data_IF_780474651275
#
_entry.id   IF_780474651275
#
_cell.length_a   1.000
_cell.length_b   1.000
_cell.length_c   1.000
_cell.angle_alpha   90.00
_cell.angle_beta   90.00
_cell.angle_gamma   90.00
#
_symmetry.space_group_name_H-M   'P 1'
#
loop_
_entity.id
_entity.type
_entity.pdbx_description
1 polymer ?
#
# COMPACT_ATOMS: atom_id res chain seq x y z
N UNK A 1 8.16 6.81 -33.84
CA UNK A 1 7.99 7.96 -32.85
C UNK A 1 7.97 6.84 -31.77
N UNK A 2 9.17 6.62 -30.88
CA UNK A 2 8.72 6.40 -29.33
C UNK A 2 8.99 7.09 -28.70
N UNK A 3 7.67 7.31 -27.75
CA UNK A 3 7.21 8.18 -26.69
C UNK A 3 8.26 7.37 -25.12
N UNK A 4 8.86 7.85 -25.25
CA UNK A 4 10.18 7.74 -23.91
C UNK A 4 9.28 8.49 -22.86
N UNK A 5 8.42 6.80 -22.31
CA UNK A 5 7.62 7.34 -21.08
C UNK A 5 8.71 7.12 -20.14
N UNK A 6 9.53 9.05 -19.31
CA UNK A 6 10.09 9.04 -18.60
C UNK A 6 9.09 8.76 -17.25
N UNK A 7 8.55 7.34 -16.91
CA UNK A 7 8.03 7.43 -16.10
C UNK A 7 8.17 8.51 -14.60
N UNK A 8 7.56 9.00 -14.26
CA UNK A 8 8.47 10.11 -13.26
C UNK A 8 7.73 9.59 -12.15
N UNK A 9 7.88 8.58 -11.54
CA UNK A 9 8.01 7.59 -10.65
C UNK A 9 7.47 8.83 -9.30
N UNK A 10 6.98 9.07 -8.82
CA UNK A 10 6.15 10.46 -8.21
C UNK A 10 6.62 10.06 -6.69
N UNK A 11 7.85 10.91 -6.06
CA UNK A 11 8.47 10.74 -4.91
C UNK A 11 7.25 10.96 -3.59
N UNK A 12 6.25 10.57 -4.18
CA UNK A 12 4.95 10.48 -2.74
C UNK A 12 5.22 9.04 -1.89
N UNK A 13 5.81 8.20 -1.73
CA UNK A 13 6.80 7.13 -1.45
C UNK A 13 7.61 7.76 -0.39
N UNK A 14 6.97 8.27 0.44
CA UNK A 14 8.01 8.67 2.14
C UNK A 14 8.79 10.15 1.48
N UNK A 15 8.57 11.32 1.94
CA UNK A 15 9.16 12.52 1.62
C UNK A 15 9.97 12.84 2.93
N UNK A 16 11.10 12.01 3.23
CA UNK A 16 12.35 11.98 4.03
C UNK A 16 13.51 12.11 3.58
N UNK A 17 13.45 12.06 2.14
CA UNK A 17 14.62 11.49 1.49
C UNK A 17 15.40 12.73 0.54
N UNK A 18 14.54 14.01 0.62
CA UNK A 18 14.89 15.25 0.20
C UNK A 18 15.27 16.07 1.46
N UNK A 19 15.54 15.83 2.95
CA UNK A 19 15.86 16.93 3.41
C UNK A 19 17.48 16.67 4.41
N UNK A 20 18.12 15.49 3.33
CA UNK A 20 19.49 15.43 4.09
C UNK A 20 20.26 16.04 2.95
N UNK A 21 21.24 17.15 3.13
CA UNK A 21 22.06 17.97 2.95
C UNK A 21 21.81 18.25 1.66
N UNK A 22 22.26 19.84 1.43
CA UNK A 22 22.98 20.59 0.44
C UNK A 22 24.50 20.15 0.82
N UNK A 23 25.27 19.01 -0.45
CA UNK A 23 26.91 19.19 0.23
C UNK A 23 27.09 20.67 -0.63
N UNK A 24 28.34 21.25 0.00
CA UNK A 24 29.36 21.95 -0.59
C UNK A 24 29.54 21.80 -1.65
N UNK A 25 29.49 21.98 -3.13
CA UNK A 25 30.36 22.37 -4.01
C UNK A 25 30.85 24.02 -3.68
N UNK A 26 31.63 24.24 -3.19
CA UNK A 26 32.58 25.23 -3.31
C UNK A 26 33.19 25.10 -4.19
N UNK A 27 33.41 25.64 -5.53
CA UNK A 27 34.52 26.00 -5.86
C UNK A 27 34.25 26.54 -7.92
N UNK A 28 33.99 27.66 -8.15
CA UNK A 28 34.73 27.62 -8.75
C UNK A 28 34.67 29.28 -8.71
N UNK A 29 35.38 30.72 -8.43
CA UNK A 29 35.12 32.10 -8.59
C UNK A 29 35.74 32.65 -9.75
N UNK A 30 34.68 33.20 -10.79
CA UNK A 30 35.04 34.54 -11.15
C UNK A 30 34.63 35.81 -11.03
N UNK A 31 35.26 36.52 -10.12
CA UNK A 31 35.09 38.14 -10.17
C UNK A 31 34.95 38.92 -11.49
N UNK A 32 34.44 39.88 -11.45
CA UNK A 32 34.03 41.18 -12.45
C UNK A 32 33.32 41.89 -11.56
N UNK A 33 33.65 43.01 -10.78
CA UNK A 33 33.49 44.09 -10.47
C UNK A 33 33.13 45.40 -11.16
N UNK A 34 32.21 46.09 -11.56
CA UNK A 34 31.81 47.48 -11.93
C UNK A 34 30.39 47.80 -12.04
N UNK A 35 29.88 48.86 -11.77
CA UNK A 35 29.83 49.85 -10.73
C UNK A 35 28.84 50.65 -11.37
N UNK A 36 28.01 51.62 -10.03
CA UNK A 36 27.22 52.44 -10.02
C UNK A 36 25.68 52.91 -10.76
N UNK A 37 24.84 53.64 -9.97
CA UNK A 37 23.97 54.97 -10.28
C UNK A 37 22.40 54.19 -10.75
N UNK A 38 22.00 54.81 -10.04
CA UNK A 38 20.04 54.82 -9.61
C UNK A 38 19.27 55.55 -11.05
N UNK A 39 18.14 55.05 -11.75
CA UNK A 39 17.34 55.81 -12.55
C UNK A 39 15.99 55.51 -12.90
N UNK A 40 15.18 55.65 -12.49
CA UNK A 40 13.85 56.02 -13.32
C UNK A 40 13.38 55.51 -14.77
N UNK A 41 12.29 55.23 -14.89
CA UNK A 41 11.19 55.72 -16.09
C UNK A 41 11.07 54.93 -16.87
N UNK A 42 10.08 54.34 -17.55
CA UNK A 42 9.20 53.54 -18.48
C UNK A 42 10.03 54.10 -20.05
N UNK A 43 10.02 52.86 -20.76
CA UNK A 43 9.45 53.72 -22.00
C UNK A 43 9.43 52.29 -22.67
N UNK A 44 8.13 52.16 -24.13
CA UNK A 44 7.61 50.99 -24.62
C UNK A 44 7.98 50.94 -25.59
N UNK A 45 8.49 49.78 -26.44
CA UNK A 45 9.37 50.01 -27.96
C UNK A 45 8.32 48.74 -28.35
N UNK A 46 7.99 48.71 -29.40
CA UNK A 46 7.54 47.44 -30.10
C UNK A 46 8.42 47.29 -31.22
N UNK A 47 8.75 45.96 -31.41
CA UNK A 47 9.68 45.56 -32.96
C UNK A 47 9.99 43.68 -33.18
N UNK A 48 9.65 43.66 -34.31
CA UNK A 48 9.99 42.56 -35.10
C UNK A 48 10.77 42.29 -35.55
N UNK A 49 11.24 40.70 -35.69
CA UNK A 49 11.98 39.84 -36.36
C UNK A 49 11.80 38.26 -35.75
N UNK A 50 11.38 37.33 -36.27
CA UNK A 50 11.92 36.31 -37.35
C UNK A 50 13.47 36.03 -37.29
N UNK A 51 13.51 34.09 -37.34
CA UNK A 51 14.67 33.65 -37.73
C UNK A 51 14.49 32.30 -37.31
N UNK A 52 14.54 31.86 -38.73
CA UNK A 52 13.75 30.41 -39.19
C UNK A 52 15.37 29.87 -39.50
N UNK A 53 16.16 28.64 -38.14
CA UNK A 53 16.65 28.03 -39.05
C UNK A 53 16.42 26.44 -38.85
N UNK A 54 17.12 25.46 -39.83
CA UNK A 54 16.46 23.88 -40.36
C UNK A 54 17.61 23.62 -40.58
N UNK A 55 18.71 22.51 -40.18
CA UNK A 55 19.43 21.42 -40.37
C UNK A 55 20.07 20.95 -39.25
N UNK A 56 20.54 19.38 -39.41
CA UNK A 56 20.20 17.92 -40.12
C UNK A 56 19.47 17.17 -39.66
N UNK A 57 18.83 16.10 -39.94
CA UNK A 57 19.49 15.07 -41.06
C UNK A 57 20.44 14.22 -40.53
N UNK A 58 20.03 12.96 -39.97
CA UNK A 58 20.76 11.85 -39.64
C UNK A 58 20.34 9.97 -39.92
N UNK A 59 20.63 8.74 -40.77
CA UNK A 59 19.85 8.35 -41.33
C UNK A 59 20.52 6.59 -40.78
N UNK A 60 19.56 6.09 -40.85
CA UNK A 60 19.77 4.47 -41.53
C UNK A 60 19.96 3.69 -39.83
N UNK A 61 19.31 2.37 -39.73
CA UNK A 61 19.96 1.42 -38.96
C UNK A 61 19.11 0.52 -38.55
N UNK A 62 18.34 -0.12 -39.75
CA UNK A 62 17.95 -1.41 -39.55
C UNK A 62 18.47 -2.50 -39.17
N UNK A 63 17.67 -3.33 -38.52
CA UNK A 63 18.08 -4.37 -38.04
C UNK A 63 16.56 -5.43 -37.56
N UNK A 64 16.46 -6.56 -38.53
CA UNK A 64 15.26 -7.41 -38.46
C UNK A 64 16.42 -8.71 -37.75
N UNK A 65 15.46 -9.65 -36.72
CA UNK A 65 15.51 -10.77 -36.45
C UNK A 65 14.48 -11.43 -35.48
N UNK A 66 13.69 -12.38 -36.38
CA UNK A 66 12.20 -12.85 -35.92
C UNK A 66 13.07 -13.93 -34.99
N UNK A 67 12.55 -14.41 -33.87
CA UNK A 67 12.54 -15.66 -33.53
C UNK A 67 11.26 -16.33 -32.91
N UNK A 68 10.73 -17.35 -33.52
CA UNK A 68 9.62 -17.72 -33.12
C UNK A 68 10.22 -18.48 -31.67
N UNK A 69 9.68 -19.36 -31.04
CA UNK A 69 9.43 -20.36 -30.06
C UNK A 69 8.09 -20.83 -29.50
N UNK A 70 7.70 -21.55 -30.45
CA UNK A 70 6.73 -22.75 -29.95
C UNK A 70 7.09 -23.45 -28.96
N UNK A 71 6.21 -23.31 -27.74
CA UNK A 71 6.75 -24.71 -26.86
C UNK A 71 5.21 -25.21 -26.69
N UNK A 72 4.41 -26.14 -27.54
CA UNK A 72 3.74 -27.22 -27.19
C UNK A 72 4.34 -28.47 -25.82
N UNK A 73 3.62 -28.39 -24.74
CA UNK A 73 4.14 -29.85 -24.15
C UNK A 73 2.47 -30.54 -23.76
N UNK A 74 2.16 -31.26 -24.59
CA UNK A 74 0.65 -32.20 -24.08
C UNK A 74 1.42 -33.10 -22.89
N UNK A 75 0.66 -33.36 -22.00
CA UNK A 75 1.21 -34.46 -21.29
C UNK A 75 -0.26 -35.20 -20.63
N UNK A 76 -0.92 -36.28 -21.55
CA UNK A 76 -2.03 -36.88 -21.17
C UNK A 76 -1.11 -38.51 -20.14
N UNK A 77 -1.80 -38.05 -18.97
CA UNK A 77 -1.98 -38.95 -17.85
C UNK A 77 -3.20 -40.09 -17.41
N UNK A 78 -3.41 -41.09 -18.07
CA UNK A 78 -4.83 -41.66 -17.81
C UNK A 78 -4.02 -42.24 -16.02
N UNK A 79 -5.19 -42.67 -15.05
CA UNK A 79 -5.05 -43.40 -14.13
C UNK A 79 -6.50 -43.59 -13.43
N UNK A 80 -6.96 -43.90 -13.94
CA UNK A 80 -8.77 -44.57 -13.56
C UNK A 80 -8.02 -46.30 -12.44
N UNK A 81 -8.41 -46.07 -11.33
CA UNK A 81 -8.27 -47.10 -10.37
C UNK A 81 -9.69 -47.13 -9.87
N UNK A 82 -10.72 -47.69 -10.25
CA UNK A 82 -11.55 -48.06 -9.34
C UNK A 82 -11.41 -49.30 -7.92
N UNK A 83 -11.65 -48.96 -7.10
CA UNK A 83 -11.63 -49.94 -5.87
C UNK A 83 -13.33 -50.15 -5.53
N UNK A 84 -13.94 -50.88 -5.63
CA UNK A 84 -15.08 -51.30 -4.90
C UNK A 84 -14.44 -52.27 -3.34
N UNK A 85 -15.24 -51.11 -2.42
CA UNK A 85 -15.03 -51.58 -0.34
C UNK A 85 -16.31 -51.34 -0.19
N UNK A 86 -17.26 -52.26 -0.33
CA UNK A 86 -18.33 -52.37 0.75
C UNK A 86 -18.19 -53.07 1.73
N UNK A 87 -18.25 -51.88 3.15
CA UNK A 87 -18.15 -52.44 4.03
C UNK A 87 -19.67 -51.70 4.55
N UNK A 88 -20.83 -52.71 5.13
CA UNK A 88 -21.82 -52.00 5.83
C UNK A 88 -20.85 -51.96 7.58
N UNK A 89 -21.52 -50.71 8.43
CA UNK A 89 -20.54 -50.52 9.74
C UNK A 89 -22.01 -49.78 10.41
N UNK A 90 -23.25 -50.19 10.87
CA UNK A 90 -23.92 -49.27 11.49
C UNK A 90 -23.19 -48.78 12.72
N UNK A 91 -22.83 -47.86 13.42
CA UNK A 91 -22.84 -47.16 14.49
C UNK A 91 -22.86 -45.37 14.50
N UNK A 92 -24.31 -45.35 15.11
CA UNK A 92 -24.33 -45.06 16.22
C UNK A 92 -23.88 -42.81 16.68
N UNK A 93 -24.68 -42.39 16.75
CA UNK A 93 -24.80 -40.99 16.83
C UNK A 93 -23.72 -40.30 18.02
N UNK A 94 -22.80 -39.27 17.98
CA UNK A 94 -21.43 -39.77 17.99
C UNK A 94 -20.53 -38.02 17.62
N UNK A 95 -21.98 -37.24 16.48
CA UNK A 95 -21.09 -36.00 16.55
C UNK A 95 -20.58 -35.13 17.31
N UNK A 96 -19.21 -35.39 18.32
CA UNK A 96 -18.90 -34.41 18.63
C UNK A 96 -18.61 -33.43 17.88
N UNK A 97 -19.11 -32.29 17.76
CA UNK A 97 -18.54 -30.79 16.90
C UNK A 97 -17.36 -30.84 18.18
N UNK A 98 -16.20 -31.04 17.43
CA UNK A 98 -15.05 -30.18 17.55
C UNK A 98 -15.28 -28.75 16.91
N UNK A 99 -16.07 -28.13 17.71
CA UNK A 99 -16.54 -26.54 17.35
C UNK A 99 -14.98 -26.02 17.36
N UNK A 100 -14.90 -25.47 16.28
CA UNK A 100 -13.52 -24.69 15.78
C UNK A 100 -13.30 -23.74 16.41
N UNK A 101 -12.51 -23.37 17.41
CA UNK A 101 -12.42 -22.56 18.48
C UNK A 101 -13.62 -21.09 18.19
N UNK A 102 -14.07 -20.50 19.03
CA UNK A 102 -14.60 -19.12 18.58
C UNK A 102 -13.37 -18.12 18.51
N UNK A 103 -13.98 -17.22 17.77
CA UNK A 103 -12.90 -16.55 16.84
C UNK A 103 -12.55 -15.41 18.23
N UNK A 104 -11.19 -15.28 18.41
CA UNK A 104 -10.51 -14.39 18.80
C UNK A 104 -10.52 -13.54 18.77
N UNK A 105 -10.98 -13.07 17.45
CA UNK A 105 -10.73 -11.91 16.81
C UNK A 105 -11.99 -11.31 16.36
N UNK A 106 -11.91 -9.63 16.50
CA UNK A 106 -12.79 -8.71 15.90
C UNK A 106 -12.53 -7.68 14.67
N UNK A 107 -13.53 -7.54 13.65
CA UNK A 107 -13.32 -6.44 12.60
C UNK A 107 -13.77 -5.16 13.29
N UNK A 108 -12.79 -4.26 13.71
CA UNK A 108 -13.37 -3.09 13.92
C UNK A 108 -13.71 -1.98 13.03
N UNK A 109 -14.39 -1.04 12.37
CA UNK A 109 -14.94 -0.01 12.34
C UNK A 109 -14.69 1.32 12.93
N UNK A 110 -14.56 2.42 12.58
CA UNK A 110 -14.04 3.30 13.16
C UNK A 110 -14.70 4.61 11.79
N UNK A 111 -15.83 5.85 12.47
CA UNK A 111 -16.36 6.24 11.58
C UNK A 111 -16.28 8.05 11.70
N UNK A 112 -14.83 8.42 10.70
CA UNK A 112 -14.72 9.83 10.87
C UNK A 112 -15.99 10.65 11.09
N UNK A 113 -17.08 10.33 9.92
CA UNK A 113 -18.12 11.36 10.22
C UNK A 113 -18.89 11.70 11.63
N UNK A 114 -18.61 11.07 12.57
CA UNK A 114 -19.19 10.98 13.75
C UNK A 114 -18.60 10.84 14.98
N UNK A 115 -17.35 9.70 15.04
CA UNK A 115 -16.72 9.24 15.38
C UNK A 115 -17.23 8.74 16.26
N UNK A 116 -17.28 7.47 15.85
CA UNK A 116 -17.91 6.22 16.58
C UNK A 116 -17.73 5.00 16.26
N UNK A 117 -17.38 4.04 16.69
CA UNK A 117 -16.56 2.59 16.86
C UNK A 117 -17.93 1.57 16.91
N UNK A 118 -17.83 0.86 15.95
CA UNK A 118 -18.47 -0.38 15.48
C UNK A 118 -17.44 -1.95 15.84
N UNK A 119 -17.70 -2.81 17.04
CA UNK A 119 -17.19 -4.31 16.55
C UNK A 119 -18.18 -5.10 15.73
N UNK A 120 -17.35 -5.70 14.90
CA UNK A 120 -17.91 -6.82 14.40
C UNK A 120 -17.34 -7.96 14.38
N UNK A 121 -17.64 -9.54 15.62
CA UNK A 121 -16.88 -10.53 15.01
C UNK A 121 -16.59 -10.97 13.91
N UNK A 122 -14.90 -11.61 13.68
CA UNK A 122 -14.14 -11.57 12.58
C UNK A 122 -15.05 -12.87 11.99
N UNK A 123 -15.00 -13.82 12.28
CA UNK A 123 -16.21 -15.23 12.09
C UNK A 123 -16.88 -14.41 11.33
N UNK A 124 -17.83 -13.59 11.42
CA UNK A 124 -19.16 -13.19 10.80
C UNK A 124 -18.56 -12.51 9.44
N UNK A 125 -17.54 -11.76 9.08
CA UNK A 125 -17.00 -11.02 8.24
C UNK A 125 -15.84 -11.66 7.40
N UNK A 126 -15.72 -12.81 7.73
CA UNK A 126 -14.84 -13.36 7.08
C UNK A 126 -15.47 -14.78 7.23
N UNK A 127 -16.45 -15.03 6.20
CA UNK A 127 -17.07 -15.78 6.30
C UNK A 127 -16.88 -16.81 4.66
N UNK A 128 -16.80 -18.17 4.47
CA UNK A 128 -16.24 -18.96 3.21
C UNK A 128 -15.30 -20.13 3.50
N UNK A 129 -15.37 -20.90 2.61
CA UNK A 129 -14.20 -21.87 2.60
C UNK A 129 -13.01 -21.62 2.44
N UNK A 130 -12.64 -20.42 1.81
CA UNK A 130 -11.57 -19.52 1.12
C UNK A 130 -11.17 -18.66 2.31
N UNK A 131 -12.11 -18.00 3.27
CA UNK A 131 -11.68 -17.07 3.81
C UNK A 131 -10.28 -17.09 4.93
N UNK A 132 -9.92 -16.61 5.05
CA UNK A 132 -8.41 -16.55 6.65
C UNK A 132 -9.07 -17.18 7.39
N UNK A 133 -8.39 -18.21 7.95
CA UNK A 133 -8.89 -19.18 9.46
C UNK A 133 -8.92 -18.09 10.31
N UNK A 134 -9.59 -18.50 11.51
CA UNK A 134 -9.60 -17.36 13.02
C UNK A 134 -8.31 -17.65 13.82
N UNK A 135 -7.60 -18.72 13.22
CA UNK A 135 -6.61 -19.39 13.61
C UNK A 135 -4.79 -18.69 12.88
N UNK A 136 -5.47 -17.76 12.36
CA UNK A 136 -4.11 -17.12 11.11
C UNK A 136 -4.43 -15.62 11.49
N UNK A 137 -3.07 -15.50 11.71
CA UNK A 137 -2.90 -13.33 12.50
C UNK A 137 -2.76 -13.02 10.73
N UNK A 138 -3.68 -11.82 10.53
CA UNK A 138 -3.36 -10.81 9.62
C UNK A 138 -2.01 -10.20 9.83
N UNK A 139 -0.72 -10.55 8.83
CA UNK A 139 0.31 -9.29 9.04
C UNK A 139 0.42 -7.93 7.89
N UNK A 140 -1.33 -8.17 7.60
CA UNK A 140 -1.43 -7.01 6.52
C UNK A 140 -2.49 -6.87 5.95
N UNK A 141 -3.80 -6.18 5.96
CA UNK A 141 -5.14 -5.91 5.26
C UNK A 141 -4.93 -4.69 4.79
N UNK A 142 -4.96 -4.97 3.01
CA UNK A 142 -5.41 -3.55 2.05
C UNK A 142 -6.50 -4.06 1.42
N UNK A 143 -7.32 -2.47 1.26
CA UNK A 143 -8.51 -2.85 0.46
C UNK A 143 -8.25 -1.55 -0.95
N UNK A 144 -8.16 -2.19 -2.34
CA UNK A 144 -8.63 -1.04 -3.21
C UNK A 144 -9.88 -1.20 -3.23
N UNK A 145 -11.06 0.44 -3.52
CA UNK A 145 -12.28 0.69 -3.48
C UNK A 145 -12.62 0.55 -5.13
N UNK A 146 -11.62 0.68 -5.77
CA UNK A 146 -12.18 0.93 -7.14
C UNK A 146 -12.09 -0.27 -7.59
N UNK A 147 -11.59 -1.48 -7.38
CA UNK A 147 -11.92 -2.77 -7.89
C UNK A 147 -12.84 -3.63 -6.82
N UNK A 148 -13.19 -3.09 -5.82
CA UNK A 148 -13.60 -3.86 -4.32
C UNK A 148 -12.78 -5.07 -4.28
N UNK A 149 -11.68 -4.52 -3.55
CA UNK A 149 -10.97 -5.96 -3.50
C UNK A 149 -10.51 -6.02 -1.75
N UNK A 150 -10.57 -7.24 -1.10
CA UNK A 150 -9.77 -7.13 -0.14
C UNK A 150 -8.45 -7.99 -0.94
N UNK A 151 -7.09 -7.17 0.11
CA UNK A 151 -6.20 -8.64 0.35
C UNK A 151 -5.61 -8.79 1.85
N UNK A 152 -5.43 -10.02 2.06
CA UNK A 152 -5.18 -9.92 3.80
C UNK A 152 -3.96 -10.91 3.64
N UNK A 153 -2.67 -10.87 4.02
CA UNK A 153 -1.32 -11.27 4.06
C UNK A 153 -1.60 -12.14 5.10
N UNK A 154 -1.63 -13.18 5.28
CA UNK A 154 -1.35 -14.40 6.35
C UNK A 154 -0.11 -14.68 7.39
N UNK A 155 -0.29 -14.78 8.16
CA UNK A 155 1.38 -15.35 9.27
C UNK A 155 1.92 -16.54 9.05
N UNK A 156 0.94 -17.61 8.26
CA UNK A 156 1.05 -18.70 7.90
C UNK A 156 1.57 -18.94 5.95
N UNK A 157 1.64 -17.71 5.80
CA UNK A 157 2.94 -17.08 4.99
C UNK A 157 1.76 -17.50 3.37
N UNK A 158 0.74 -17.61 3.90
CA UNK A 158 -0.55 -17.77 2.48
C UNK A 158 -0.98 -15.86 2.22
N UNK A 159 -1.94 -15.66 1.21
CA UNK A 159 -2.43 -14.72 0.41
C UNK A 159 -3.44 -15.18 0.62
N UNK A 160 -4.50 -14.18 1.03
CA UNK A 160 -6.16 -14.31 1.03
C UNK A 160 -6.80 -12.92 0.21
N UNK A 161 -7.26 -13.44 -0.70
CA UNK A 161 -7.99 -12.18 -1.83
C UNK A 161 -9.34 -12.78 -2.12
N UNK A 162 -9.94 -11.43 -1.60
CA UNK A 162 -10.98 -11.47 -1.58
C UNK A 162 -11.80 -10.53 -2.91
N UNK A 163 -12.68 -10.58 -3.59
CA UNK A 163 -13.10 -9.75 -4.92
C UNK A 163 -14.57 -9.90 -5.00
N UNK A 164 -15.41 -8.81 -5.12
CA UNK A 164 -16.70 -8.62 -5.25
C UNK A 164 -17.56 -9.17 -3.73
N UNK A 165 -17.06 -9.23 -2.43
CA UNK A 165 -17.26 -9.85 -1.39
C UNK A 165 -17.05 -11.69 -1.54
N UNK A 166 -15.86 -12.04 -2.30
CA UNK A 166 -16.37 -13.72 -2.57
C UNK A 166 -14.80 -13.85 -2.21
N UNK A 167 -14.58 -14.92 -1.29
CA UNK A 167 -12.97 -15.25 -1.62
C UNK A 167 -12.50 -16.34 -2.29
N UNK A 168 -11.55 -15.75 -2.80
CA UNK A 168 -10.43 -16.83 -4.07
C UNK A 168 -9.86 -18.07 -3.18
N UNK A 169 -9.86 -18.93 -4.04
CA UNK A 169 -8.84 -19.90 -3.25
C UNK A 169 -7.47 -19.17 -3.11
N UNK A 170 -6.80 -19.73 -1.62
CA UNK A 170 -6.04 -18.76 -1.02
C UNK A 170 -4.24 -19.46 -1.72
N UNK A 171 -3.92 -18.10 -1.82
CA UNK A 171 -2.68 -18.52 -3.14
C UNK A 171 -0.85 -18.23 -1.37
N UNK A 172 0.26 -19.35 -1.88
CA UNK A 172 1.08 -18.87 -1.59
C UNK A 172 2.03 -17.65 -1.47
N UNK A 173 1.95 -16.72 -0.61
CA UNK A 173 3.12 -15.51 -0.58
C UNK A 173 4.12 -15.86 -1.48
N UNK A 174 4.66 -16.88 -1.48
CA UNK A 174 5.62 -16.96 -2.63
C UNK A 174 5.58 -16.87 -4.01
N UNK A 175 4.14 -17.18 -4.26
CA UNK A 175 3.56 -17.69 -5.95
C UNK A 175 3.73 -16.13 -6.34
N UNK A 176 2.49 -15.30 -5.47
CA UNK A 176 2.30 -13.61 -5.80
C UNK A 176 3.28 -12.60 -5.32
N UNK A 177 3.87 -12.65 -4.22
CA UNK A 177 4.44 -12.28 -3.64
C UNK A 177 5.77 -12.09 -3.34
N UNK A 178 6.80 -13.25 -4.16
CA UNK A 178 7.90 -14.51 -3.74
C UNK A 178 9.45 -13.29 -3.21
N UNK A 179 9.26 -11.96 -2.93
CA UNK A 179 10.39 -10.92 -2.58
C UNK A 179 10.16 -10.90 -1.22
N UNK A 180 8.94 -10.49 -0.13
CA UNK A 180 8.49 -10.86 0.90
C UNK A 180 8.11 -11.92 1.66
N UNK A 181 7.94 -13.40 0.67
CA UNK A 181 7.61 -14.58 0.92
C UNK A 181 8.70 -14.89 2.40
N UNK A 182 7.62 -15.57 3.69
CA UNK A 182 8.74 -15.79 4.74
C UNK A 182 9.43 -14.73 5.35
N UNK A 183 9.03 -13.21 4.88
CA UNK A 183 9.32 -12.07 5.66
C UNK A 183 8.39 -12.26 6.74
N UNK A 184 8.59 -11.98 8.08
CA UNK A 184 7.13 -11.41 9.05
C UNK A 184 7.21 -9.76 9.11
N UNK A 185 6.28 -9.03 8.00
CA UNK A 185 6.06 -8.06 7.34
C UNK A 185 4.94 -7.54 8.60
N UNK A 186 5.60 -6.27 8.48
CA UNK A 186 5.11 -5.28 10.20
C UNK A 186 3.78 -4.95 9.26
N UNK A 187 3.34 -4.51 8.37
CA UNK A 187 2.08 -4.33 7.44
C UNK A 187 2.43 -4.12 6.23
N UNK A 188 0.54 -3.80 5.62
CA UNK A 188 0.64 -3.69 4.13
C UNK A 188 -0.19 -2.50 3.50
N UNK A 189 0.11 -2.12 2.91
CA UNK A 189 -0.70 -0.66 2.66
C UNK A 189 -0.70 -0.18 1.14
N UNK A 190 -1.97 0.06 1.00
CA UNK A 190 -2.21 0.47 -0.56
C UNK A 190 -1.49 1.75 -0.69
N UNK A 191 -0.75 1.77 -1.82
CA UNK A 191 -0.10 3.02 -1.98
C UNK A 191 -1.05 3.94 -2.98
N UNK A 192 -1.96 5.36 -3.10
CA UNK A 192 -2.80 5.22 -3.84
C UNK A 192 -2.62 5.51 -5.31
N UNK A 193 -3.66 5.33 -6.00
CA UNK A 193 -3.35 6.07 -7.18
C UNK A 193 -3.07 7.32 -7.62
N UNK A 194 -1.99 7.78 -7.80
CA UNK A 194 -1.99 9.51 -8.48
C UNK A 194 -2.64 9.79 -9.43
N UNK A 195 -3.10 8.74 -10.78
CA UNK A 195 -3.70 8.89 -11.77
C UNK A 195 -4.34 7.53 -12.07
N UNK A 196 -5.78 7.32 -13.15
CA UNK A 196 -6.20 5.94 -13.32
C UNK A 196 -5.42 5.31 -14.42
N UNK A 197 -4.29 5.91 -14.62
CA UNK A 197 -3.92 5.23 -15.54
C UNK A 197 -2.28 4.72 -15.33
N UNK A 198 -2.22 4.92 -13.84
CA UNK A 198 -1.13 3.66 -12.98
C UNK A 198 -1.80 2.77 -12.45
N UNK A 199 -0.90 1.77 -12.59
CA UNK A 199 -1.28 0.73 -11.45
C UNK A 199 -1.34 0.79 -10.60
N UNK A 200 -2.17 0.42 -9.38
CA UNK A 200 -2.17 0.56 -7.93
C UNK A 200 -1.19 -0.55 -7.47
N UNK A 201 -0.88 0.52 -6.23
CA UNK A 201 0.65 -0.27 -5.98
C UNK A 201 0.31 -0.68 -3.85
N UNK A 202 1.02 -1.30 -3.59
CA UNK A 202 1.40 -2.32 -2.26
C UNK A 202 2.11 -1.59 -2.14
N UNK A 203 2.89 -1.10 -0.62
CA UNK A 203 3.59 -1.05 0.50
C UNK A 203 3.82 -1.79 1.51
N UNK A 204 4.62 -3.06 1.45
CA UNK A 204 4.65 -3.66 2.39
C UNK A 204 5.75 -3.45 3.52
N UNK A 205 5.95 -2.75 4.55
CA UNK A 205 6.65 -2.29 5.54
C UNK A 205 7.26 -3.71 6.29
N UNK A 206 8.85 -3.62 6.63
CA UNK A 206 9.86 -4.82 7.31
C UNK A 206 10.94 -3.38 7.64
N UNK A 207 10.54 -2.96 8.46
CA UNK A 207 11.59 -2.05 9.29
C UNK A 207 13.33 -2.61 9.01
N UNK A 208 14.35 -1.76 8.36
CA UNK A 208 14.15 0.09 8.03
C UNK A 208 13.88 -0.09 6.58
N UNK A 209 12.96 -1.77 5.64
CA UNK A 209 12.39 -1.21 4.67
C UNK A 209 11.32 -1.41 4.26
N UNK A 210 11.10 -1.01 3.02
CA UNK A 210 9.56 -0.61 2.28
C UNK A 210 9.97 -1.88 1.35
N UNK A 211 9.18 -2.86 0.48
CA UNK A 211 8.83 -3.47 -0.26
C UNK A 211 7.71 -3.11 -1.36
N UNK A 212 7.77 -2.64 -2.65
CA UNK A 212 6.83 -1.85 -3.76
C UNK A 212 6.31 -2.79 -4.66
N UNK A 213 5.24 -2.97 -4.78
CA UNK A 213 4.72 -4.31 -5.57
C UNK A 213 3.92 -3.36 -6.46
N UNK A 214 3.67 -3.27 -7.50
CA UNK A 214 2.66 -2.81 -8.49
C UNK A 214 1.38 -3.98 -8.64
N UNK A 215 0.57 -3.53 -7.97
CA UNK A 215 -0.35 -4.65 -8.41
C UNK A 215 -1.79 -4.14 -9.34
N UNK A 216 -2.49 -5.79 -9.75
CA UNK A 216 -3.52 -5.08 -10.86
C UNK A 216 -4.96 -6.26 -10.35
N UNK A 217 -5.85 -5.54 -11.32
CA UNK A 217 -7.31 -6.12 -10.88
C UNK A 217 -8.02 -7.31 -10.72
N UNK A 218 -6.56 -8.51 -11.48
CA UNK A 218 -6.68 -9.25 -11.51
C UNK A 218 -5.74 -10.19 -10.62
N UNK A 219 -5.47 -9.56 -9.44
CA UNK A 219 -4.91 -10.17 -8.17
C UNK A 219 -3.19 -10.87 -8.16
N UNK A 220 -2.78 -10.36 -9.33
CA UNK A 220 -1.96 -10.40 -9.84
C UNK A 220 -0.52 -9.24 -9.50
N UNK A 221 0.56 -9.51 -9.25
CA UNK A 221 1.36 -8.28 -8.68
C UNK A 221 2.92 -8.81 -9.37
N UNK A 222 3.61 -7.17 -9.28
CA UNK A 222 5.00 -7.39 -9.62
C UNK A 222 5.38 -6.72 -8.72
N UNK A 223 6.47 -7.77 -8.41
CA UNK A 223 7.76 -6.15 -7.08
C UNK A 223 8.44 -5.46 -8.06
N UNK A 224 8.44 -4.61 -7.67
CA UNK A 224 9.15 -2.85 -8.34
C UNK A 224 10.51 -2.73 -7.04
N UNK A 225 10.42 -2.27 -6.36
CA UNK A 225 11.69 -2.03 -5.31
C UNK A 225 11.75 -2.82 -3.81
N UNK A 226 12.94 -2.29 -3.31
CA UNK A 226 12.81 -2.44 -1.78
C UNK A 226 13.47 -0.70 -1.81
N UNK A 227 12.94 -0.29 -1.05
CA UNK A 227 13.51 1.09 -0.39
C UNK A 227 13.92 1.09 1.09
N UNK A 228 15.42 1.69 1.21
CA UNK A 228 15.52 1.97 2.78
C UNK A 228 14.53 3.00 2.95
N UNK A 229 14.00 3.14 3.97
CA UNK A 229 13.03 4.71 4.96
C UNK A 229 13.81 4.96 5.70
N UNK A 230 13.74 6.22 5.72
CA UNK A 230 14.17 7.69 7.08
C UNK A 230 13.48 7.65 7.85
N UNK A 231 13.31 8.16 9.31
CA UNK A 231 12.96 8.75 10.19
C UNK A 231 12.80 9.83 9.75
N UNK A 232 11.34 10.88 9.64
CA UNK A 232 11.07 12.07 9.53
C UNK A 232 11.64 12.95 10.79
N UNK A 233 11.87 14.11 10.43
CA UNK A 233 11.72 15.23 11.18
C UNK A 233 10.62 15.27 12.20
N UNK A 234 10.72 15.45 13.89
CA UNK A 234 9.86 15.95 14.57
C UNK A 234 8.65 17.03 13.87
N UNK A 235 7.58 17.38 13.83
CA UNK A 235 6.23 16.00 14.57
C UNK A 235 6.61 14.42 13.43
N UNK A 236 7.14 14.21 12.81
CA UNK A 236 6.71 13.18 11.90
C UNK A 236 7.57 12.03 12.19
N UNK A 237 6.73 11.36 11.62
CA UNK A 237 6.85 9.47 12.09
C UNK A 237 8.64 9.17 12.31
N UNK A 238 9.29 8.40 13.39
CA UNK A 238 10.58 7.94 13.23
C UNK A 238 10.27 6.14 12.37
N UNK A 239 10.15 6.42 11.23
CA UNK A 239 9.37 4.96 9.87
C UNK A 239 10.58 4.06 10.46
N UNK A 240 11.90 4.80 10.88
CA UNK A 240 13.37 3.61 10.25
C UNK A 240 13.82 2.85 11.76
N UNK A 241 13.36 3.44 12.67
CA UNK A 241 13.93 3.23 14.19
C UNK A 241 13.03 2.71 14.99
N UNK A 242 11.09 2.81 14.73
CA UNK A 242 10.37 2.19 15.22
C UNK A 242 9.58 1.49 15.09
N UNK A 243 9.26 -0.08 14.91
CA UNK A 243 8.35 -0.89 14.21
C UNK A 243 6.42 -0.58 14.44
N UNK A 244 6.18 -0.58 13.33
CA UNK A 244 4.83 -0.05 12.62
C UNK A 244 3.53 -1.65 13.18
N UNK A 245 2.85 -1.31 13.63
CA UNK A 245 1.79 -1.75 14.22
C UNK A 245 0.92 -2.56 12.82
N UNK A 246 0.13 -0.76 12.26
CA UNK A 246 -0.93 -0.83 11.49
C UNK A 246 -0.90 0.62 10.85
N UNK A 247 -1.13 0.52 9.84
CA UNK A 247 -1.82 1.99 9.30
C UNK A 247 -2.77 1.82 8.73
N UNK A 248 -3.44 3.11 8.31
CA UNK A 248 -4.88 3.17 7.79
C UNK A 248 -4.75 4.80 6.53
N UNK A 249 -4.17 4.35 5.05
CA UNK A 249 -4.35 5.37 4.26
C UNK A 249 -5.86 5.35 3.58
N UNK A 250 -5.80 6.20 3.15
CA UNK A 250 -7.13 6.68 2.06
C UNK A 250 -6.71 7.89 1.09
N UNK A 251 -6.74 7.78 -0.11
CA UNK A 251 -6.92 9.05 -1.34
C UNK A 251 -8.18 9.83 -1.82
N UNK A 252 -8.48 10.42 -2.36
CA UNK A 252 -9.25 11.19 -3.79
C UNK A 252 -8.66 11.78 -4.52
N UNK A 253 -7.88 11.24 -5.59
CA UNK A 253 -6.99 11.24 -6.60
C UNK A 253 -7.63 12.37 -7.47
N UNK A 254 -9.22 12.76 -6.86
CA UNK A 254 -9.67 13.87 -7.88
C UNK A 254 -9.63 15.24 -7.28
N UNK A 255 -8.91 14.97 -6.27
CA UNK A 255 -8.64 16.66 -5.08
C UNK A 255 -6.83 16.54 -5.57
N UNK A 256 -6.21 15.98 -6.32
CA UNK A 256 -5.03 15.98 -6.61
C UNK A 256 -4.02 17.89 -6.67
N UNK A 257 -3.42 18.35 -6.12
CA UNK A 257 -2.67 19.25 -6.27
C UNK A 257 -4.02 20.49 -6.00
N UNK A 258 -5.16 20.21 -5.37
CA UNK A 258 -6.41 20.95 -4.93
C UNK A 258 -6.57 21.05 -3.46
N UNK A 259 -6.91 20.09 -3.05
CA UNK A 259 -6.49 20.00 -1.04
C UNK A 259 -5.57 19.31 -0.81
N UNK A 260 -4.77 19.57 -0.11
CA UNK A 260 -4.19 18.27 1.43
C UNK A 260 -4.84 17.62 1.63
N UNK A 261 -5.82 17.41 1.67
CA UNK A 261 -6.42 16.45 2.42
C UNK A 261 -6.35 14.57 1.11
N UNK A 262 -6.18 15.54 -0.42
CA UNK A 262 -6.80 14.24 -1.16
C UNK A 262 -6.01 12.91 -0.88
N UNK A 263 -5.12 13.20 0.02
CA UNK A 263 -4.01 11.75 0.55
C UNK A 263 -3.94 12.23 1.92
N UNK A 264 -4.54 11.05 2.70
CA UNK A 264 -4.32 11.00 4.13
C UNK A 264 -4.11 9.84 4.79
N UNK A 265 -2.43 9.41 5.84
CA UNK A 265 -2.29 8.20 6.26
C UNK A 265 -2.39 8.74 7.85
N UNK A 266 -3.05 8.04 8.27
CA UNK A 266 -2.37 7.63 9.97
C UNK A 266 -1.73 6.43 10.06
N UNK A 267 -0.81 6.53 10.98
CA UNK A 267 0.40 5.22 11.11
C UNK A 267 0.77 5.15 12.30
N UNK A 268 0.11 4.22 13.07
CA UNK A 268 0.61 3.61 14.48
C UNK A 268 2.03 2.92 14.47
N UNK A 269 2.73 3.32 15.76
CA UNK A 269 4.03 2.75 16.16
C UNK A 269 3.83 2.30 17.28
N UNK A 270 5.15 1.02 17.58
CA UNK A 270 5.12 1.19 18.78
C UNK A 270 6.19 2.15 19.86
N UNK A 271 5.33 3.12 20.10
CA UNK A 271 6.06 4.33 21.00
C UNK A 271 5.06 5.18 21.21
N UNK A 272 4.22 4.63 21.51
CA UNK A 272 2.64 5.48 22.67
C UNK A 272 2.06 6.37 21.49
N UNK A 273 2.90 6.31 20.52
CA UNK A 273 2.33 7.96 19.41
C UNK A 273 1.26 7.14 18.43
N UNK A 274 0.19 7.91 17.89
CA UNK A 274 -0.33 8.06 15.94
C UNK A 274 0.17 9.19 15.58
N UNK A 275 0.45 8.93 14.65
CA UNK A 275 1.00 9.85 13.32
C UNK A 275 -0.43 9.91 12.23
N UNK A 276 -0.40 11.42 11.56
CA UNK A 276 -0.96 11.65 10.44
C UNK A 276 0.04 12.63 9.63
N UNK A 277 -0.06 11.84 8.17
CA UNK A 277 0.51 12.35 7.11
C UNK A 277 -0.66 12.73 6.43
N UNK A 278 -0.73 14.00 5.13
CA UNK A 278 -1.05 14.70 4.40
C UNK A 278 -0.32 14.80 2.94
N UNK A 279 -1.11 15.12 2.04
CA UNK A 279 -0.25 15.52 0.36
C UNK A 279 0.01 16.98 0.69
N UNK A 280 -0.10 17.79 1.60
CA UNK A 280 0.32 18.92 2.04
C UNK A 280 1.81 19.18 2.83
N UNK A 281 2.47 17.67 2.72
CA UNK A 281 3.66 17.22 3.30
C UNK A 281 3.82 17.34 4.54
N UNK A 282 2.73 17.58 5.48
CA UNK A 282 2.30 18.41 6.67
C UNK A 282 2.50 16.47 7.92
N UNK A 283 3.32 16.63 8.61
CA UNK A 283 3.00 15.58 9.51
C UNK A 283 2.42 16.21 11.28
N UNK A 284 1.59 15.47 11.96
CA UNK A 284 1.20 15.83 13.01
C UNK A 284 1.37 14.56 13.80
N UNK A 285 1.48 14.34 15.22
CA UNK A 285 1.73 13.60 16.19
C UNK A 285 0.95 13.62 17.61
N UNK A 286 0.16 12.77 17.93
CA UNK A 286 -0.32 12.58 19.13
C UNK A 286 -0.52 11.45 20.39
N UNK A 287 -0.28 11.71 21.40
CA UNK A 287 -0.27 10.26 22.12
C UNK A 287 -1.57 9.49 21.83
N UNK A 288 -1.33 8.29 21.92
CA UNK A 288 -1.70 7.36 21.54
C UNK A 288 -3.30 7.37 22.40
N UNK A 289 -3.50 7.34 23.33
CA UNK A 289 -4.97 7.49 24.00
C UNK A 289 -5.46 9.06 23.79
N UNK A 290 -5.08 9.75 22.85
CA UNK A 290 -5.53 11.53 23.10
C UNK A 290 -5.48 12.06 21.94
N UNK A 291 -5.77 10.96 20.34
CA UNK A 291 -6.12 11.81 19.12
C UNK A 291 -7.67 11.48 18.41
N UNK A 292 -8.03 11.62 17.29
CA UNK A 292 -9.56 11.93 16.40
C UNK A 292 -9.52 10.04 16.61
N UNK A 293 -8.84 9.63 16.63
CA UNK A 293 -9.35 8.17 16.20
C UNK A 293 -9.68 7.14 18.08
N UNK A 294 -8.69 7.80 18.30
CA UNK A 294 -8.64 6.87 20.55
C UNK A 294 -8.58 8.52 21.01
N UNK A 295 -9.32 8.13 21.80
CA UNK A 295 -9.76 8.94 23.14
C UNK A 295 -9.36 8.62 24.56
N UNK A 296 -9.23 7.47 24.56
CA UNK A 296 -9.04 6.41 25.92
C UNK A 296 -10.30 6.12 26.52
N UNK A 297 -11.25 6.02 25.53
CA UNK A 297 -12.85 5.57 26.20
C UNK A 297 -12.47 3.90 26.04
N UNK A 298 -13.53 3.68 26.94
CA UNK A 298 -13.32 2.07 27.38
C UNK A 298 -13.99 1.23 26.49
N UNK A 299 -14.73 2.22 25.46
CA UNK A 299 -15.43 1.55 24.46
C UNK A 299 -14.66 1.76 22.98
N UNK A 300 -13.71 2.09 22.79
CA UNK A 300 -12.34 2.06 21.75
C UNK A 300 -11.57 0.65 22.13
N UNK A 301 -11.56 0.12 20.82
CA UNK A 301 -9.76 -1.29 20.48
C UNK A 301 -8.70 -0.67 21.06
N UNK A 302 -7.89 -1.38 21.72
CA UNK A 302 -6.56 -0.85 22.47
C UNK A 302 -5.64 -1.12 21.03
N UNK A 303 -5.11 0.36 20.95
CA UNK A 303 -4.43 0.20 19.39
C UNK A 303 -2.86 -0.77 19.63
N UNK A 304 -2.65 -0.84 20.65
CA UNK A 304 -1.21 -1.60 20.28
C UNK A 304 -1.85 -2.79 19.95
N UNK A 305 -2.79 -3.40 20.06
CA UNK A 305 -3.66 -4.46 20.15
C UNK A 305 -3.66 -5.15 19.10
N UNK A 306 -3.63 -3.95 18.24
CA UNK A 306 -4.67 -4.00 16.42
C UNK A 306 -3.80 -4.53 15.78
N UNK A 307 -3.60 -5.56 14.61
CA UNK A 307 -3.09 -6.43 13.97
C UNK A 307 -2.83 -5.59 12.69
N UNK A 308 -3.48 -5.00 12.29
CA UNK A 308 -3.83 -4.45 10.68
C UNK A 308 -4.74 -3.27 10.74
N UNK A 309 -4.70 -2.35 9.71
CA UNK A 309 -5.81 -1.38 9.77
C UNK A 309 -5.83 -1.32 8.06
N UNK A 310 -7.09 -0.91 7.81
CA UNK A 310 -6.79 -0.15 6.26
C UNK A 310 -8.38 1.18 6.18
N UNK A 311 -8.06 1.88 4.79
CA UNK A 311 -9.44 2.92 4.98
C UNK A 311 -9.91 2.67 3.32
N UNK A 312 -11.11 3.29 3.67
CA UNK A 312 -12.12 3.64 2.68
C UNK A 312 -12.22 5.24 2.41
N UNK A 313 -12.25 5.38 1.19
CA UNK A 313 -12.78 7.39 0.97
C UNK A 313 -14.15 7.69 0.88
N UNK A 314 -15.26 6.90 0.54
CA UNK A 314 -16.20 7.08 0.58
C UNK A 314 -17.41 6.05 1.18
N UNK A 315 -17.65 5.98 2.21
CA UNK A 315 -17.51 7.17 3.67
C UNK A 315 -16.34 7.14 3.81
N UNK A 316 -15.40 7.97 4.35
CA UNK A 316 -14.23 8.62 5.41
C UNK A 316 -14.51 7.31 6.95
N UNK A 317 -13.66 6.11 6.28
CA UNK A 317 -14.00 5.37 7.46
C UNK A 317 -12.73 4.28 8.01
N UNK A 318 -12.26 4.21 8.78
CA UNK A 318 -10.87 3.13 9.02
C UNK A 318 -11.60 1.98 9.73
N UNK A 319 -10.56 0.87 8.95
CA UNK A 319 -11.23 -0.80 9.71
C UNK A 319 -9.59 -1.17 10.14
N UNK A 320 -10.09 -1.85 11.43
CA UNK A 320 -8.82 -2.80 11.60
C UNK A 320 -9.28 -4.39 12.20
N UNK A 321 -8.37 -5.22 12.36
CA UNK A 321 -8.40 -6.68 12.70
C UNK A 321 -7.53 -6.70 14.15
N UNK A 322 -7.49 -7.20 15.12
CA UNK A 322 -7.29 -7.11 16.15
C UNK A 322 -8.17 -8.11 17.05
N UNK A 323 -7.65 -8.61 18.61
CA UNK A 323 -8.38 -9.63 19.52
C UNK A 323 -9.52 -9.14 20.08
N UNK A 324 -11.07 -9.67 19.83
CA UNK A 324 -11.56 -8.97 20.62
C UNK A 324 -12.26 -8.33 21.74
N UNK A 325 -12.91 -7.17 21.94
CA UNK A 325 -12.71 -6.79 23.50
C UNK A 325 -13.37 -5.48 23.44
N UNK A 326 -14.59 -4.45 23.13
CA UNK A 326 -14.77 -2.94 23.49
C UNK A 326 -15.32 -2.97 25.60
#
# INVERSE_FOLDING_TARGET
>A
MSRSHATLTFAMLFATACAAGTSDQETFMSVSVDDDEAGTEDTETAGTEVGEESTETGTAGETDTSTESESESESESTGAETTEGSTEGTSTEGSTETGEPECTRSRYRYSFNNGSWEEVPLSQVWTGANAPPCSVEPRGVTYFEEWDQLFVFGADDMFYHRIQGQWQTPEPMSDSFGVIAGLDIDDAAMVPEISPQEPARINFSKRPFNYIYEVYENGSAVYMQTMEVADAQPPGAPLASVDRNWDVAWADPALIGQDPEWLIIYLHLDNDMLYRFDAGFQWMSWPELSNPIFTGDSSEPDPDGLESGWGTRFPRQAFFVGPSGL
#
